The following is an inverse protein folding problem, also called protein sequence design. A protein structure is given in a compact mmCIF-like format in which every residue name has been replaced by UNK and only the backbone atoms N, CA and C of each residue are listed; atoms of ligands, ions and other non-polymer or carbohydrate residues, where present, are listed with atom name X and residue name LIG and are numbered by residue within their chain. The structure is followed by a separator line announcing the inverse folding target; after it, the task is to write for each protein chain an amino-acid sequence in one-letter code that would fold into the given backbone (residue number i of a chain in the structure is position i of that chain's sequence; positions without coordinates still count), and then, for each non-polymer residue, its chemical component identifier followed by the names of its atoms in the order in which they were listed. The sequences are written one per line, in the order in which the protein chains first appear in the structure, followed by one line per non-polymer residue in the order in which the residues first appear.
data_IF_526045973522
#
_entry.id   IF_526045973522
#
_cell.length_a   1.000
_cell.length_b   1.000
_cell.length_c   1.000
_cell.angle_alpha   90.00
_cell.angle_beta   90.00
_cell.angle_gamma   90.00
#
_symmetry.space_group_name_H-M   'P 1'
#
loop_
_entity.id
_entity.type
_entity.pdbx_description
1 polymer ?
#
# COMPACT_ATOMS: atom_id res chain seq x y z
N UNK A 1 -7.46 -1.03 -15.43
CA UNK A 1 -7.51 -1.76 -16.52
C UNK A 1 -5.80 -1.74 -15.76
N UNK A 2 -5.26 -3.49 -15.63
CA UNK A 2 -3.95 -3.77 -14.87
C UNK A 2 -2.80 -4.16 -15.99
N UNK A 3 -1.41 -3.82 -15.84
CA UNK A 3 -0.80 -3.80 -16.69
C UNK A 3 -0.14 -5.51 -16.47
N UNK A 4 0.07 -6.18 -18.03
CA UNK A 4 0.53 -7.50 -18.17
C UNK A 4 2.16 -7.11 -18.48
N UNK A 5 2.77 -8.19 -18.40
CA UNK A 5 4.10 -8.50 -18.91
C UNK A 5 4.30 -7.43 -20.46
N UNK A 6 3.74 -7.43 -21.27
CA UNK A 6 4.30 -6.99 -22.69
C UNK A 6 3.78 -5.37 -22.34
N UNK A 7 2.21 -4.88 -21.84
CA UNK A 7 1.75 -3.60 -21.61
C UNK A 7 3.25 -3.40 -20.73
N UNK A 8 3.50 -3.82 -19.50
CA UNK A 8 4.88 -3.33 -18.83
C UNK A 8 5.96 -2.61 -19.83
N UNK A 9 6.40 -3.77 -20.68
CA UNK A 9 7.68 -3.49 -21.40
C UNK A 9 7.40 -2.24 -22.76
N UNK A 10 6.05 -2.36 -23.15
CA UNK A 10 5.73 -0.70 -23.69
C UNK A 10 5.87 0.55 -23.01
N UNK A 11 5.25 0.28 -21.84
CA UNK A 11 5.51 1.36 -20.93
C UNK A 11 6.60 1.87 -20.30
N UNK A 12 7.73 0.88 -20.18
CA UNK A 12 9.34 1.75 -20.19
C UNK A 12 10.14 1.21 -21.06
N UNK A 13 10.71 2.25 -21.31
CA UNK A 13 12.22 1.75 -22.73
C UNK A 13 12.75 0.93 -22.26
N UNK A 14 13.63 1.21 -21.12
CA UNK A 14 14.52 0.73 -20.70
C UNK A 14 14.09 -0.43 -19.21
N UNK A 15 14.09 -2.03 -19.13
CA UNK A 15 13.25 -3.01 -18.19
C UNK A 15 14.30 -3.80 -18.02
N UNK A 16 14.79 -4.43 -17.24
CA UNK A 16 15.66 -5.44 -17.21
C UNK A 16 14.62 -6.41 -16.35
N UNK A 17 14.93 -7.69 -16.42
CA UNK A 17 14.34 -8.90 -15.53
C UNK A 17 15.30 -9.57 -14.65
N UNK A 18 14.66 -10.39 -13.86
CA UNK A 18 15.65 -10.90 -12.75
C UNK A 18 16.92 -11.74 -13.49
N UNK A 19 16.79 -12.00 -15.02
CA UNK A 19 17.78 -12.96 -15.64
C UNK A 19 18.92 -12.05 -15.92
N UNK A 20 18.73 -10.37 -16.08
CA UNK A 20 19.52 -9.54 -16.45
C UNK A 20 19.92 -8.93 -15.37
N UNK A 21 19.88 -8.58 -14.38
CA UNK A 21 20.10 -7.46 -13.24
C UNK A 21 20.89 -6.87 -13.33
N UNK A 22 22.43 -7.81 -13.59
CA UNK A 22 23.83 -7.99 -13.99
C UNK A 22 24.29 -7.47 -14.65
N UNK A 23 23.64 -6.84 -15.64
CA UNK A 23 23.09 -5.50 -17.24
C UNK A 23 23.13 -4.43 -16.24
N UNK A 24 22.68 -4.31 -15.23
CA UNK A 24 21.98 -2.51 -14.78
C UNK A 24 23.46 -1.83 -14.23
N UNK A 25 23.94 -0.92 -15.56
CA UNK A 25 24.76 -0.10 -14.77
C UNK A 25 24.03 1.35 -13.94
N UNK A 26 24.14 0.82 -12.91
CA UNK A 26 23.51 1.84 -11.86
C UNK A 26 23.89 2.82 -11.83
N UNK A 27 25.49 3.73 -12.20
CA UNK A 27 26.07 4.34 -11.87
C UNK A 27 25.64 5.30 -13.25
N UNK A 28 25.17 4.86 -14.27
CA UNK A 28 24.25 5.83 -15.33
C UNK A 28 23.28 6.22 -15.16
N UNK A 29 22.15 5.94 -13.92
CA UNK A 29 20.88 6.49 -13.27
C UNK A 29 21.14 7.91 -13.02
N UNK A 30 20.76 8.79 -13.88
CA UNK A 30 20.90 10.43 -12.83
C UNK A 30 20.11 10.26 -12.22
N UNK A 31 20.23 10.25 -11.04
CA UNK A 31 19.44 10.94 -10.03
C UNK A 31 19.47 12.00 -9.59
N UNK A 32 18.21 13.11 -9.74
CA UNK A 32 18.11 14.77 -9.18
C UNK A 32 19.20 14.85 -8.35
N UNK A 33 20.34 15.81 -8.25
CA UNK A 33 21.40 16.59 -7.51
C UNK A 33 21.02 16.64 -6.08
N UNK A 34 19.41 17.19 -6.39
CA UNK A 34 19.24 17.94 -5.12
C UNK A 34 18.62 16.98 -3.98
N UNK A 35 18.13 15.75 -4.69
CA UNK A 35 17.46 14.59 -3.56
C UNK A 35 18.57 13.73 -3.95
N UNK A 36 19.59 13.17 -4.52
CA UNK A 36 20.22 12.34 -4.92
C UNK A 36 20.55 11.10 -3.67
N UNK A 37 20.96 11.53 -2.81
CA UNK A 37 21.22 10.58 -1.54
C UNK A 37 20.02 9.99 -1.18
N UNK A 38 18.96 11.04 -0.68
CA UNK A 38 17.51 10.09 -0.45
C UNK A 38 17.11 9.09 -2.00
N UNK A 39 17.16 9.72 -3.15
CA UNK A 39 16.84 8.87 -4.08
C UNK A 39 17.59 7.56 -4.38
N UNK A 40 18.66 7.52 -3.73
CA UNK A 40 19.83 6.40 -3.80
C UNK A 40 19.42 5.56 -2.93
N UNK A 41 19.13 5.85 -1.69
CA UNK A 41 18.81 5.15 -0.71
C UNK A 41 17.41 4.67 -0.19
N UNK A 42 16.65 5.50 -0.74
CA UNK A 42 15.23 4.82 -1.38
C UNK A 42 14.87 4.13 -2.30
N UNK A 43 16.10 3.77 -3.54
CA UNK A 43 15.84 2.98 -4.80
C UNK A 43 15.54 1.49 -4.81
N UNK A 44 14.92 0.63 -5.38
CA UNK A 44 14.54 -0.95 -5.32
C UNK A 44 15.95 -1.41 -5.88
N UNK A 45 17.03 -0.35 -6.64
CA UNK A 45 17.78 -1.06 -6.86
C UNK A 45 18.88 -1.93 -5.24
N UNK A 46 18.20 -1.21 -4.48
CA UNK A 46 19.31 -1.82 -2.76
C UNK A 46 18.85 -3.25 -2.47
N UNK A 47 17.44 -3.63 -3.32
CA UNK A 47 16.64 -5.33 -3.16
C UNK A 47 17.46 -6.18 -3.89
N UNK A 48 17.96 -5.46 -5.17
CA UNK A 48 18.79 -6.34 -6.09
C UNK A 48 20.07 -6.87 -5.16
N UNK A 49 20.78 -5.52 -5.02
CA UNK A 49 22.28 -5.58 -4.07
C UNK A 49 22.05 -6.82 -3.55
N UNK A 50 20.90 -6.49 -2.44
CA UNK A 50 20.91 -7.09 -0.69
C UNK A 50 20.47 -8.53 -0.74
N UNK A 51 19.98 -9.19 -1.57
CA UNK A 51 19.27 -10.49 -2.14
C UNK A 51 17.83 -10.32 -2.01
N UNK A 52 16.90 -10.12 -2.76
CA UNK A 52 15.58 -9.87 -2.98
C UNK A 52 14.55 -10.79 -2.49
N UNK A 53 15.00 -12.16 -2.52
CA UNK A 53 14.09 -13.14 -1.81
C UNK A 53 14.22 -12.87 -0.27
N UNK A 54 15.56 -12.69 0.16
CA UNK A 54 15.86 -12.54 1.93
C UNK A 54 15.19 -11.53 2.25
N UNK A 55 15.09 -10.15 1.39
CA UNK A 55 14.21 -8.87 1.71
C UNK A 55 12.99 -8.80 1.75
N UNK A 56 12.65 -9.18 0.59
CA UNK A 56 11.09 -9.16 0.65
C UNK A 56 10.27 -10.36 0.46
N UNK A 57 10.56 -11.60 0.18
CA UNK A 57 9.77 -12.64 -0.17
C UNK A 57 9.72 -13.60 0.97
N UNK A 58 10.85 -14.00 2.08
CA UNK A 58 10.82 -15.23 2.63
C UNK A 58 9.99 -15.10 4.14
N UNK A 59 10.15 -13.60 4.68
CA UNK A 59 9.11 -13.53 5.85
C UNK A 59 7.58 -13.90 5.27
N UNK A 60 6.82 -13.62 3.80
CA UNK A 60 5.91 -14.22 3.38
C UNK A 60 5.50 -15.79 4.04
N UNK A 61 6.35 -16.56 3.82
CA UNK A 61 6.51 -17.81 4.28
C UNK A 61 5.90 -18.40 5.89
N UNK A 62 6.02 -17.22 6.85
CA UNK A 62 5.69 -17.61 7.96
C UNK A 62 4.23 -16.49 8.71
N UNK A 63 4.08 -15.51 7.68
CA UNK A 63 3.19 -14.88 8.56
C UNK A 63 1.79 -14.24 7.22
N UNK A 64 2.18 -14.82 5.90
CA UNK A 64 1.32 -15.03 4.78
C UNK A 64 1.96 -15.95 3.62
N UNK A 65 1.19 -17.20 4.04
CA UNK A 65 1.74 -18.65 3.64
C UNK A 65 1.10 -18.34 1.83
N UNK A 66 -0.15 -18.11 2.02
CA UNK A 66 -0.72 -18.21 0.42
C UNK A 66 -0.32 -17.14 -0.47
N UNK A 67 -0.05 -16.42 -0.08
CA UNK A 67 0.47 -15.05 -0.51
C UNK A 67 2.07 -15.61 -1.29
N UNK A 68 2.97 -16.01 -0.02
CA UNK A 68 4.47 -16.31 -0.77
C UNK A 68 4.25 -17.70 -1.62
N UNK A 69 3.60 -18.50 -1.65
CA UNK A 69 2.98 -19.52 -2.94
C UNK A 69 2.98 -18.68 -4.68
N UNK A 70 2.90 -17.45 -4.34
CA UNK A 70 2.61 -16.64 -5.98
C UNK A 70 4.00 -15.95 -5.74
N UNK A 71 4.33 -15.64 -4.83
CA UNK A 71 5.48 -14.35 -4.94
C UNK A 71 7.11 -15.32 -5.40
N UNK A 72 7.13 -16.92 -4.67
CA UNK A 72 8.34 -17.36 -5.13
C UNK A 72 8.40 -18.03 -6.72
N UNK A 73 6.74 -17.60 -7.68
CA UNK A 73 7.02 -18.43 -9.14
C UNK A 73 7.42 -16.81 -9.61
N UNK A 74 6.81 -15.48 -8.46
CA UNK A 74 6.79 -14.11 -9.92
C UNK A 74 8.34 -13.99 -10.32
N UNK A 75 8.56 -13.41 -11.36
CA UNK A 75 9.69 -12.87 -11.73
C UNK A 75 9.97 -11.18 -11.49
N UNK A 76 10.87 -10.72 -11.25
CA UNK A 76 11.45 -9.36 -10.88
C UNK A 76 11.72 -8.70 -11.63
N UNK A 77 11.38 -7.23 -11.81
CA UNK A 77 11.82 -6.17 -12.61
C UNK A 77 12.05 -5.36 -12.34
N UNK A 78 13.44 -4.55 -13.28
CA UNK A 78 13.50 -3.14 -12.56
C UNK A 78 13.61 -2.15 -14.07
N UNK A 79 12.70 -1.06 -14.02
CA UNK A 79 12.82 -0.50 -14.94
C UNK A 79 13.22 1.15 -14.84
N UNK A 80 13.73 1.85 -15.63
CA UNK A 80 14.62 3.27 -15.70
C UNK A 80 13.83 3.72 -17.01
N UNK A 81 13.09 5.00 -16.73
CA UNK A 81 12.46 6.19 -17.70
C UNK A 81 13.59 7.01 -17.31
N UNK A 82 14.39 7.13 -18.39
CA UNK A 82 15.55 8.31 -18.95
C UNK A 82 14.45 9.58 -19.08
N UNK A 83 15.42 10.71 -18.21
CA UNK A 83 14.42 12.06 -18.43
C UNK A 83 15.56 12.78 -19.44
N UNK A 84 14.91 13.01 -20.54
CA UNK A 84 15.83 14.02 -21.56
C UNK A 84 16.29 15.59 -21.06
N UNK A 85 15.58 15.83 -19.59
CA UNK A 85 16.05 17.06 -19.27
C UNK A 85 16.72 16.86 -17.81
N UNK A 86 18.69 16.66 -17.83
CA UNK A 86 19.26 16.09 -16.96
C UNK A 86 19.00 16.69 -15.36
N UNK A 87 18.79 17.83 -15.11
CA UNK A 87 18.10 18.67 -14.19
C UNK A 87 16.63 18.01 -13.22
N UNK A 88 16.09 17.11 -13.71
CA UNK A 88 14.65 16.88 -12.87
C UNK A 88 15.65 15.38 -12.54
N UNK A 89 16.44 14.40 -13.48
CA UNK A 89 16.51 12.96 -13.18
C UNK A 89 15.68 12.39 -14.06
N UNK A 90 16.43 11.02 -13.81
CA UNK A 90 15.64 9.51 -14.26
C UNK A 90 14.74 9.07 -13.20
N UNK A 91 13.79 8.55 -13.49
CA UNK A 91 12.87 7.41 -12.67
C UNK A 91 13.24 6.06 -12.66
N UNK A 92 12.63 5.46 -11.63
CA UNK A 92 13.09 4.32 -11.82
C UNK A 92 11.62 3.23 -10.98
N UNK A 93 11.61 2.50 -11.68
CA UNK A 93 10.48 1.13 -10.82
C UNK A 93 11.19 0.10 -10.40
N UNK A 94 11.22 -0.24 -9.19
CA UNK A 94 10.92 -2.03 -8.92
C UNK A 94 9.68 -2.82 -8.88
N UNK A 95 9.80 -3.90 -8.97
CA UNK A 95 8.17 -4.66 -8.76
C UNK A 95 8.66 -5.84 -9.25
N UNK A 96 7.73 -7.00 -9.35
CA UNK A 96 7.24 -8.47 -9.80
C UNK A 96 6.19 -8.83 -10.35
N UNK A 97 6.22 -9.36 -11.38
CA UNK A 97 5.51 -10.25 -12.87
C UNK A 97 4.13 -11.35 -11.93
N UNK A 98 3.52 -11.76 -11.44
CA UNK A 98 2.86 -12.50 -10.96
C UNK A 98 1.77 -13.16 -11.95
N UNK A 99 1.53 -14.40 -12.84
CA UNK A 99 0.65 -14.74 -13.48
C UNK A 99 0.64 -13.97 -14.80
N UNK A 100 1.64 -12.95 -15.23
CA UNK A 100 1.59 -12.24 -16.25
C UNK A 100 1.23 -10.48 -15.83
N UNK A 101 1.02 -10.70 -14.44
CA UNK A 101 0.22 -9.19 -13.90
C UNK A 101 1.39 -8.62 -13.49
N UNK A 102 1.26 -7.74 -13.45
CA UNK A 102 2.68 -6.35 -12.95
C UNK A 102 2.09 -5.82 -11.71
N UNK A 103 2.97 -5.69 -11.01
CA UNK A 103 2.74 -5.33 -9.52
C UNK A 103 4.10 -4.03 -9.25
N UNK A 104 3.97 -3.04 -8.26
CA UNK A 104 4.87 -1.96 -7.90
C UNK A 104 5.15 -2.16 -6.92
N UNK A 105 6.64 -2.29 -6.13
CA UNK A 105 7.27 -2.31 -4.74
C UNK A 105 8.18 -1.20 -4.73
N UNK A 106 7.68 -0.37 -3.69
CA UNK A 106 8.58 1.18 -3.66
C UNK A 106 9.50 0.08 -2.10
N UNK A 107 10.74 0.87 -2.48
CA UNK A 107 11.36 0.00 -1.34
C UNK A 107 11.87 1.52 -0.05
N UNK A 108 11.70 0.55 1.31
CA UNK A 108 11.89 1.43 2.21
C UNK A 108 13.03 0.47 3.42
N UNK A 109 14.18 1.14 3.51
CA UNK A 109 15.08 0.25 3.89
C UNK A 109 14.51 0.83 5.70
N UNK A 110 14.19 0.95 6.53
CA UNK A 110 13.49 1.42 7.56
C UNK A 110 12.08 1.24 8.06
N UNK A 111 11.20 0.78 7.03
CA UNK A 111 9.96 0.58 7.87
C UNK A 111 9.84 -0.48 8.66
N UNK A 112 10.73 -1.64 8.69
CA UNK A 112 10.85 -2.07 9.97
C UNK A 112 11.70 -1.09 11.43
N UNK A 113 12.80 -0.57 10.96
CA UNK A 113 13.29 -0.35 12.06
C UNK A 113 13.19 1.65 12.78
N UNK A 114 11.86 2.11 11.35
CA UNK A 114 11.29 3.03 12.60
C UNK A 114 10.10 2.92 13.01
N UNK A 115 10.05 2.45 14.02
CA UNK A 115 9.28 2.14 15.26
C UNK A 115 8.09 3.42 15.27
N UNK A 116 9.83 4.75 15.26
CA UNK A 116 8.94 6.49 15.24
C UNK A 116 8.01 7.03 14.28
N UNK A 117 8.20 6.48 13.17
CA UNK A 117 6.86 7.12 12.34
C UNK A 117 5.85 7.02 13.01
N UNK A 118 5.15 8.45 12.45
CA UNK A 118 3.55 8.53 13.11
C UNK A 118 2.36 7.87 12.17
N UNK A 119 2.45 6.44 12.27
CA UNK A 119 1.83 5.63 12.08
C UNK A 119 1.97 4.08 11.76
N UNK A 120 3.05 3.58 12.07
CA UNK A 120 3.26 2.21 11.86
C UNK A 120 3.14 1.19 13.53
N UNK A 121 2.66 2.04 14.30
CA UNK A 121 2.76 1.11 15.43
C UNK A 121 0.82 1.07 15.89
N UNK A 122 0.15 1.30 14.35
CA UNK A 122 -1.10 0.48 14.44
C UNK A 122 -1.58 -0.68 13.48
N UNK A 123 -0.07 -1.04 12.40
CA UNK A 123 -0.15 -1.65 11.68
C UNK A 123 -0.29 -3.11 12.25
N UNK A 124 -0.76 -4.45 12.22
CA UNK A 124 -0.68 -5.47 12.42
C UNK A 124 1.17 -5.82 12.32
N UNK A 125 1.47 -7.00 13.58
CA UNK A 125 2.87 -7.07 12.89
C UNK A 125 3.07 -8.21 12.36
N UNK A 126 2.33 -8.91 11.82
CA UNK A 126 2.43 -9.95 10.77
C UNK A 126 3.12 -9.05 9.53
N UNK A 127 1.83 -7.61 9.12
CA UNK A 127 2.32 -7.08 7.84
C UNK A 127 3.51 -6.66 8.32
N UNK A 128 3.90 -5.73 8.96
CA UNK A 128 5.34 -5.05 9.44
C UNK A 128 6.58 -6.01 9.15
N UNK A 129 6.22 -7.20 9.44
CA UNK A 129 7.20 -8.66 9.65
C UNK A 129 7.19 -8.90 7.21
N UNK A 130 6.01 -8.58 7.27
CA UNK A 130 6.01 -9.31 5.65
C UNK A 130 5.81 -8.03 4.77
N UNK A 131 4.80 -7.77 4.08
CA UNK A 131 4.56 -6.33 3.23
C UNK A 131 5.43 -5.38 3.42
N UNK A 132 5.76 -5.00 5.08
CA UNK A 132 6.53 -3.58 5.13
C UNK A 132 7.68 -3.58 5.86
N UNK A 133 8.71 -5.03 5.74
CA UNK A 133 9.90 -5.15 6.07
C UNK A 133 10.90 -4.82 5.83
N UNK A 134 10.97 -4.32 4.28
CA UNK A 134 12.05 -3.65 3.46
C UNK A 134 10.75 -2.74 2.05
N UNK A 135 9.81 -2.39 1.97
CA UNK A 135 8.83 -1.83 1.24
C UNK A 135 7.83 -1.28 2.05
N UNK A 136 7.52 0.05 1.62
CA UNK A 136 6.50 1.06 2.31
C UNK A 136 5.34 0.75 1.18
N UNK A 137 5.36 0.49 -0.21
CA UNK A 137 4.13 0.28 -1.22
C UNK A 137 4.08 -1.01 -1.59
N UNK A 138 2.72 -1.42 -2.07
CA UNK A 138 2.85 -2.44 -3.16
C UNK A 138 1.28 -2.24 -3.41
N UNK A 139 1.54 -2.29 -4.79
CA UNK A 139 0.47 -1.71 -5.71
C UNK A 139 0.46 -2.23 -6.90
N UNK A 140 -0.83 -3.05 -7.47
CA UNK A 140 -1.00 -3.64 -9.18
C UNK A 140 -0.68 -1.67 -10.18
N UNK A 141 0.07 -2.55 -11.10
CA UNK A 141 0.63 -1.36 -12.31
C UNK A 141 -0.79 -1.04 -13.10
N UNK A 142 -1.39 0.06 -12.70
CA UNK A 142 -2.43 0.84 -13.48
C UNK A 142 -2.13 1.76 -14.37
N UNK A 143 -2.97 2.27 -15.22
CA UNK A 143 -2.69 3.51 -16.85
C UNK A 143 -2.97 4.73 -15.72
N UNK A 144 -3.44 4.81 -14.95
CA UNK A 144 -3.53 6.18 -14.22
C UNK A 144 -2.48 5.86 -12.81
N UNK A 145 -1.90 7.01 -12.87
CA UNK A 145 -0.89 7.15 -12.27
C UNK A 145 -0.85 8.27 -10.87
N UNK A 146 -2.00 8.81 -10.51
CA UNK A 146 -2.55 9.46 -9.43
C UNK A 146 -2.06 8.21 -8.39
N UNK A 147 -1.31 8.71 -7.57
CA UNK A 147 -1.08 7.33 -6.35
C UNK A 147 -2.21 7.60 -5.19
N UNK A 148 -3.04 7.49 -5.04
CA UNK A 148 -4.53 7.64 -4.72
C UNK A 148 -4.62 7.18 -3.84
N UNK A 149 -5.09 5.48 -4.30
CA UNK A 149 -5.49 4.18 -3.67
C UNK A 149 -4.01 3.17 -4.01
N UNK A 150 -4.53 2.03 -2.96
CA UNK A 150 -3.52 1.16 -3.17
C UNK A 150 -3.96 -0.23 -2.93
N UNK A 151 -4.37 -1.06 -4.26
CA UNK A 151 -5.18 -2.34 -4.17
C UNK A 151 -4.56 -3.77 -3.59
N UNK A 152 -3.26 -3.23 -3.08
CA UNK A 152 -2.45 -4.04 -1.44
C UNK A 152 -1.85 -3.48 -0.84
N UNK A 153 -1.56 -4.17 0.61
CA UNK A 153 -0.82 -2.61 1.06
C UNK A 153 -0.26 -1.93 1.32
N UNK A 154 -0.01 -1.02 1.67
CA UNK A 154 0.62 0.37 1.53
C UNK A 154 0.94 1.39 3.00
N UNK A 155 2.06 1.90 3.49
CA UNK A 155 2.90 3.25 4.14
C UNK A 155 1.56 4.27 3.76
N UNK A 156 1.30 4.26 2.48
CA UNK A 156 0.61 5.81 2.22
C UNK A 156 -0.32 5.78 2.77
N UNK A 157 -0.61 5.74 4.15
CA UNK A 157 -1.65 5.77 4.85
C UNK A 157 -2.69 6.74 5.06
N UNK A 158 -3.69 6.89 3.98
CA UNK A 158 -4.18 7.49 3.50
C UNK A 158 -5.87 8.13 4.65
N UNK A 159 -6.22 9.40 5.25
CA UNK A 159 -6.78 9.37 5.85
C UNK A 159 -8.22 8.92 5.50
N UNK A 160 -9.27 8.11 5.78
CA UNK A 160 -10.61 8.05 6.21
C UNK A 160 -11.68 9.53 5.22
N UNK A 161 -11.26 10.33 5.40
CA UNK A 161 -11.73 11.76 4.60
C UNK A 161 -11.88 11.57 2.95
N UNK A 162 -10.45 11.38 3.08
CA UNK A 162 -10.49 11.50 1.46
C UNK A 162 -10.88 10.60 0.76
N UNK A 163 -11.00 9.49 1.07
CA UNK A 163 -11.96 7.91 0.47
C UNK A 163 -13.85 7.94 0.73
N UNK A 164 -13.99 8.62 1.21
CA UNK A 164 -15.11 8.26 1.36
C UNK A 164 -16.08 9.99 0.99
N UNK A 165 -16.90 9.75 -0.47
CA UNK A 165 -17.44 11.40 -0.59
C UNK A 165 -17.97 11.95 0.01
N UNK A 166 -18.04 13.13 0.49
CA UNK A 166 -19.00 13.76 1.63
C UNK A 166 -18.86 13.46 2.77
N UNK A 167 -17.55 13.01 3.11
CA UNK A 167 -17.57 12.70 4.87
C UNK A 167 -17.36 14.17 5.51
N UNK A 168 -16.55 15.37 4.39
CA UNK A 168 -16.77 16.76 5.28
C UNK A 168 -17.53 17.97 4.60
N UNK A 169 -17.76 18.78 4.88
CA UNK A 169 -18.26 20.02 5.02
C UNK A 169 -17.24 20.39 4.01
N UNK A 170 -17.97 21.43 3.11
CA UNK A 170 -17.28 22.69 2.33
C UNK A 170 -16.09 23.77 3.46
N UNK A 171 -15.94 23.39 4.47
CA UNK A 171 -15.36 24.26 5.36
C UNK A 171 -13.87 23.25 5.86
N UNK A 172 -13.99 21.99 5.02
CA UNK A 172 -13.25 20.57 5.58
C UNK A 172 -13.49 20.34 6.91
N UNK A 173 -15.06 20.16 7.49
CA UNK A 173 -14.81 19.77 8.95
C UNK A 173 -15.56 18.65 8.45
N UNK A 174 -15.58 17.05 9.38
CA UNK A 174 -16.26 15.86 9.32
C UNK A 174 -17.15 16.30 9.91
N UNK A 175 -18.44 15.40 9.02
CA UNK A 175 -19.79 15.44 9.45
C UNK A 175 -20.01 15.04 10.64
N UNK A 176 -21.29 15.34 11.30
CA UNK A 176 -21.33 14.87 12.80
C UNK A 176 -21.74 13.48 12.37
N UNK A 177 -23.01 13.17 11.28
CA UNK A 177 -23.36 11.84 11.68
C UNK A 177 -22.39 10.79 11.10
N UNK A 178 -20.72 10.87 10.89
CA UNK A 178 -20.02 10.17 10.54
C UNK A 178 -19.29 10.06 12.15
N UNK A 179 -18.97 11.24 12.35
CA UNK A 179 -18.35 11.75 13.41
C UNK A 179 -18.60 11.02 14.91
N UNK A 180 -19.76 11.24 14.97
CA UNK A 180 -20.79 10.76 15.91
C UNK A 180 -21.14 8.92 16.19
N UNK A 181 -21.23 8.67 15.02
CA UNK A 181 -21.55 7.32 14.49
C UNK A 181 -19.73 7.23 15.06
N UNK A 182 -18.78 7.13 14.71
CA UNK A 182 -17.54 6.65 14.79
C UNK A 182 -17.20 6.64 16.10
N UNK A 183 -17.77 7.71 16.72
CA UNK A 183 -17.62 7.95 18.34
C UNK A 183 -17.96 6.79 19.66
N UNK A 184 -19.22 6.64 18.98
CA UNK A 184 -20.08 5.68 19.36
C UNK A 184 -19.43 4.30 19.77
N UNK A 185 -18.95 3.95 18.31
CA UNK A 185 -18.67 2.83 18.11
C UNK A 185 -17.16 2.24 18.67
N UNK A 186 -16.35 2.77 18.62
CA UNK A 186 -15.36 3.48 19.21
C UNK A 186 -14.76 3.33 20.40
N UNK A 187 -16.31 4.08 20.94
CA UNK A 187 -15.90 5.11 22.43
C UNK A 187 -14.68 5.95 23.01
N UNK A 188 -14.55 6.42 21.64
CA UNK A 188 -13.20 7.67 21.91
C UNK A 188 -13.73 8.53 20.87
N UNK A 189 -13.16 10.03 20.79
CA UNK A 189 -13.20 10.86 19.88
C UNK A 189 -12.45 10.58 18.77
N UNK A 190 -13.35 11.06 17.55
CA UNK A 190 -12.87 11.05 16.21
C UNK A 190 -12.31 12.23 15.69
N UNK A 191 -11.60 12.42 15.05
CA UNK A 191 -10.47 13.75 14.11
C UNK A 191 -11.81 14.34 13.80
N UNK A 192 -11.86 15.38 13.89
CA UNK A 192 -12.99 16.79 13.47
C UNK A 192 -12.51 17.38 12.19
N UNK A 193 -11.29 17.89 12.77
CA UNK A 193 -10.43 18.52 11.14
C UNK A 193 -9.54 18.14 10.56
N UNK A 194 -8.61 18.02 9.58
CA UNK A 194 -7.75 17.60 8.83
C UNK A 194 -7.26 19.15 8.86
N UNK A 195 -7.36 20.35 8.32
CA UNK A 195 -7.15 21.77 8.73
C UNK A 195 -6.01 21.72 9.72
N UNK A 196 -5.91 21.45 10.92
CA UNK A 196 -4.54 21.42 11.91
C UNK A 196 -3.58 20.67 11.23
N UNK A 197 -2.06 21.48 11.50
CA UNK A 197 -1.26 20.61 10.99
C UNK A 197 -0.50 19.73 12.27
N UNK A 198 -1.33 19.64 13.06
CA UNK A 198 -1.09 18.63 14.51
C UNK A 198 -1.73 17.78 14.42
N UNK A 199 -2.06 16.38 14.31
CA UNK A 199 -2.92 15.43 15.05
C UNK A 199 -2.55 15.57 16.26
N UNK A 200 -3.25 15.72 16.96
CA UNK A 200 -3.32 15.23 19.12
C UNK A 200 -4.50 13.92 18.90
N UNK A 201 -2.82 12.85 18.55
CA UNK A 201 -3.44 11.29 19.29
C UNK A 201 -3.62 10.92 20.44
N UNK A 202 -3.53 12.19 21.51
CA UNK A 202 -3.92 11.93 22.73
C UNK A 202 -5.59 11.77 22.70
N UNK A 203 -6.16 13.17 21.96
CA UNK A 203 -7.62 13.44 22.05
C UNK A 203 -8.06 12.58 21.49
N UNK A 204 -7.70 12.58 19.82
CA UNK A 204 -8.42 12.07 18.50
C UNK A 204 -8.26 10.56 18.28
N UNK A 205 -8.91 9.75 17.77
CA UNK A 205 -8.63 8.47 16.58
C UNK A 205 -8.63 9.02 15.60
N UNK A 206 -8.45 8.47 14.68
CA UNK A 206 -8.24 8.73 13.31
C UNK A 206 -8.12 7.25 12.34
N UNK A 207 -8.94 7.19 11.27
CA UNK A 207 -8.91 5.72 10.58
C UNK A 207 -8.10 6.31 9.18
N UNK A 208 -6.90 5.16 8.91
CA UNK A 208 -5.80 5.36 8.01
C UNK A 208 -5.99 3.96 6.92
N UNK A 209 -6.34 4.34 5.71
CA UNK A 209 -6.75 3.43 4.19
C UNK A 209 -5.11 2.10 4.81
N UNK A 210 -5.27 1.42 4.77
CA UNK A 210 -4.34 0.42 4.77
C UNK A 210 -4.36 -0.40 2.84
N UNK A 211 -5.06 -0.05 2.51
CA UNK A 211 -5.26 -0.76 1.33
C UNK A 211 -7.07 -0.51 0.79
N UNK A 212 -7.17 -0.28 -0.24
CA UNK A 212 -8.64 0.17 -1.01
C UNK A 212 -8.96 -0.92 -2.31
N UNK A 213 -9.69 -1.79 -2.28
CA UNK A 213 -9.72 -2.59 -4.04
C UNK A 213 -10.04 -2.73 -5.03
N UNK A 214 -10.79 -0.70 -4.81
CA UNK A 214 -11.08 -0.08 -5.61
C UNK A 214 -10.00 0.12 -6.80
N UNK A 215 -10.32 0.51 -8.31
CA UNK A 215 -9.46 0.78 -9.26
C UNK A 215 -9.08 2.14 -8.32
N UNK A 216 -7.51 2.67 -9.26
CA UNK A 216 -7.02 3.78 -8.60
C UNK A 216 -7.95 5.33 -9.20
N UNK A 217 -8.61 5.03 -10.20
CA UNK A 217 -9.44 6.18 -10.87
C UNK A 217 -11.18 5.88 -10.33
N UNK A 218 -11.49 4.69 -9.75
CA UNK A 218 -12.62 4.31 -8.94
C UNK A 218 -13.02 5.10 -7.74
N UNK A 219 -14.01 5.78 -7.35
CA UNK A 219 -14.46 6.52 -6.79
C UNK A 219 -16.14 6.02 -6.32
N UNK A 220 -16.43 4.95 -6.56
CA UNK A 220 -17.76 4.64 -6.47
C UNK A 220 -17.94 3.85 -5.63
N UNK A 221 -19.33 3.96 -5.13
CA UNK A 221 -19.96 2.99 -3.65
C UNK A 221 -19.53 1.56 -3.80
N UNK A 222 -18.22 1.39 -3.97
CA UNK A 222 -18.36 -0.01 -4.21
C UNK A 222 -16.85 -0.93 -3.64
N UNK A 223 -16.50 -2.11 -3.56
CA UNK A 223 -15.47 -2.52 -3.17
C UNK A 223 -15.23 -2.64 -1.54
N UNK A 224 -13.83 -2.99 -1.01
CA UNK A 224 -13.68 -3.31 0.24
C UNK A 224 -12.62 -1.88 1.10
N UNK A 225 -12.76 -1.22 1.61
CA UNK A 225 -11.38 -0.37 1.87
C UNK A 225 -11.20 -1.14 3.70
N UNK A 226 -9.88 -1.18 3.66
CA UNK A 226 -9.24 -1.37 5.18
C UNK A 226 -8.75 -0.69 5.70
N UNK A 227 -9.02 -0.22 6.84
CA UNK A 227 -7.93 0.85 7.78
C UNK A 227 -7.69 0.20 8.69
N UNK A 228 -6.13 0.83 9.30
CA UNK A 228 -6.00 0.73 10.31
C UNK A 228 -6.23 1.82 11.49
N UNK A 229 -6.06 1.89 12.33
CA UNK A 229 -6.80 2.49 13.31
C UNK A 229 -5.92 3.13 14.16
N UNK A 230 -5.40 4.50 14.79
CA UNK A 230 -4.37 4.84 15.84
C UNK A 230 -5.37 4.81 17.46
N UNK A 231 -6.42 4.53 17.35
CA UNK A 231 -7.06 3.97 18.71
C UNK A 231 -6.23 2.80 19.04
N UNK A 232 -5.79 3.00 20.58
CA UNK A 232 -5.28 2.17 21.76
C UNK A 232 -4.53 0.83 21.84
N UNK A 233 -3.61 1.57 20.11
CA UNK A 233 -2.39 0.71 20.32
C UNK A 233 -2.73 -0.84 19.79
N UNK A 234 -4.09 -1.39 19.65
CA UNK A 234 -4.45 -2.93 19.51
C UNK A 234 -4.18 -3.55 18.13
N UNK A 235 -3.89 -2.98 17.38
CA UNK A 235 -3.35 -3.28 16.19
C UNK A 235 -4.39 -3.73 15.11
N UNK A 236 -5.82 -3.14 15.58
CA UNK A 236 -7.12 -3.53 14.68
C UNK A 236 -6.92 -3.36 13.38
N UNK A 237 -7.16 -3.91 12.55
CA UNK A 237 -7.73 -3.13 10.69
C UNK A 237 -9.44 -3.55 10.85
N UNK A 238 -9.95 -2.65 10.00
CA UNK A 238 -11.06 -2.32 10.22
C UNK A 238 -11.54 -2.31 8.40
N UNK A 239 -12.81 -3.14 8.32
CA UNK A 239 -12.99 -3.38 6.90
C UNK A 239 -14.58 -2.04 6.48
N UNK A 240 -14.37 -1.61 5.63
CA UNK A 240 -15.60 -0.62 5.09
C UNK A 240 -16.09 -1.47 3.86
N UNK A 241 -17.26 -2.07 3.43
CA UNK A 241 -17.46 -2.12 2.42
C UNK A 241 -18.83 -0.97 1.82
N UNK A 242 -18.10 -1.17 0.29
CA UNK A 242 -19.21 0.20 -0.91
C UNK A 242 -18.93 0.99 -0.46
N UNK A 243 -17.53 1.65 0.36
CA UNK A 243 -17.17 2.99 1.18
C UNK A 243 -18.17 3.28 1.67
N UNK A 244 -18.88 2.85 2.97
CA UNK A 244 -20.00 2.97 3.36
C UNK A 244 -19.39 3.29 4.96
N UNK A 245 -19.11 4.39 5.60
CA UNK A 245 -18.56 4.23 7.03
C UNK A 245 -19.06 3.19 8.04
N UNK A 246 -20.67 3.61 7.61
CA UNK A 246 -21.93 2.70 8.10
C UNK A 246 -21.74 1.30 8.84
N UNK A 247 -21.32 0.66 7.85
CA UNK A 247 -20.83 -1.03 7.59
C UNK A 247 -20.00 -1.36 7.95
N UNK A 248 -19.17 -0.56 8.79
CA UNK A 248 -17.27 -0.57 9.44
C UNK A 248 -17.46 -1.46 10.28
N UNK A 249 -16.81 -3.02 10.26
CA UNK A 249 -16.64 -4.17 11.56
C UNK A 249 -15.45 -4.12 11.59
N UNK A 250 -14.43 -5.31 12.86
CA UNK A 250 -13.38 -5.04 12.94
C UNK A 250 -12.68 -6.46 12.03
N UNK A 251 -11.67 -7.03 11.57
CA UNK A 251 -11.46 -8.21 10.87
C UNK A 251 -10.84 -8.80 12.11
N UNK A 252 -10.91 -10.40 11.87
CA UNK A 252 -10.79 -11.26 13.21
C UNK A 252 -9.09 -11.47 13.04
N UNK A 253 -8.60 -11.95 11.94
CA UNK A 253 -7.31 -12.32 11.70
C UNK A 253 -6.89 -11.40 10.61
N UNK A 254 -6.56 -9.99 10.72
CA UNK A 254 -6.27 -9.29 9.86
C UNK A 254 -5.14 -9.88 8.94
N UNK A 255 -4.06 -10.63 9.20
CA UNK A 255 -3.22 -11.12 8.25
C UNK A 255 -3.83 -12.14 7.25
N UNK A 256 -4.40 -13.33 8.10
CA UNK A 256 -5.01 -14.27 7.22
C UNK A 256 -6.11 -14.06 6.36
N UNK A 257 -6.44 -12.55 6.49
CA UNK A 257 -7.71 -11.92 5.52
C UNK A 257 -6.79 -11.24 4.18
N UNK A 258 -6.13 -10.67 4.50
CA UNK A 258 -4.78 -10.02 3.40
C UNK A 258 -4.49 -11.19 2.66
N UNK A 259 -3.93 -11.99 3.47
CA UNK A 259 -3.45 -13.32 2.73
C UNK A 259 -4.02 -13.80 1.69
N UNK A 260 -5.68 -14.26 1.65
CA UNK A 260 -6.07 -14.91 1.14
C UNK A 260 -6.90 -13.39 -0.05
N UNK A 261 -6.68 -12.63 0.28
CA UNK A 261 -7.02 -11.94 -0.57
C UNK A 261 -6.07 -11.29 -1.18
N UNK A 262 -4.46 -11.51 -1.38
CA UNK A 262 -3.39 -10.99 -2.04
C UNK A 262 -3.31 -12.32 -3.04
N UNK A 263 -3.78 -13.45 -2.56
CA UNK A 263 -3.47 -14.58 -3.33
C UNK A 263 -4.45 -14.72 -4.34
N UNK A 264 -6.08 -14.34 -3.69
CA UNK A 264 -6.68 -13.96 -4.86
C UNK A 264 -6.22 -13.16 -5.92
N UNK A 265 -5.85 -12.08 -5.59
CA UNK A 265 -5.44 -11.12 -6.68
C UNK A 265 -4.76 -11.71 -7.34
N UNK A 266 -3.54 -12.09 -6.99
CA UNK A 266 -2.34 -12.37 -7.63
C UNK A 266 -3.10 -13.91 -8.59
N UNK A 267 -3.71 -14.48 -8.19
CA UNK A 267 -4.29 -16.09 -9.10
C UNK A 267 -5.29 -15.55 -10.40
N UNK A 268 -5.46 -14.26 -10.06
CA UNK A 268 -6.31 -13.37 -11.68
C UNK A 268 -7.78 -14.03 -11.18
N UNK A 269 -8.08 -14.37 -10.29
CA UNK A 269 -9.57 -14.47 -10.16
C UNK A 269 -10.23 -12.83 -10.26
N UNK A 270 -11.22 -12.90 -11.25
CA UNK A 270 -11.97 -11.66 -11.39
C UNK A 270 -13.56 -12.08 -10.79
N UNK A 271 -13.88 -12.70 -9.75
CA UNK A 271 -14.55 -12.49 -8.75
C UNK A 271 -14.76 -11.82 -7.43
N UNK A 272 -15.25 -11.05 -7.19
CA UNK A 272 -14.75 -9.82 -5.96
C UNK A 272 -14.26 -10.92 -4.37
N UNK A 273 -13.57 -10.24 -3.75
CA UNK A 273 -12.85 -11.28 -2.63
C UNK A 273 -13.96 -10.38 -1.81
N UNK A 274 -14.44 -11.57 -0.98
CA UNK A 274 -15.72 -10.81 0.42
C UNK A 274 -14.54 -10.80 1.30
N UNK A 275 -14.66 -10.02 1.84
CA UNK A 275 -13.79 -9.67 3.15
C UNK A 275 -14.58 -9.93 4.55
N UNK A 276 -16.09 -10.10 4.77
CA UNK A 276 -17.24 -9.73 5.39
C UNK A 276 -17.07 -11.35 5.96
N UNK A 277 -16.35 -12.53 5.29
CA UNK A 277 -16.19 -13.66 5.79
C UNK A 277 -14.90 -13.60 7.32
N UNK A 278 -14.58 -12.69 6.94
CA UNK A 278 -13.54 -12.38 8.24
C UNK A 278 -13.80 -11.44 9.18
N UNK A 279 -15.01 -10.32 9.17
CA UNK A 279 -15.45 -9.51 9.58
C UNK A 279 -16.39 -10.02 10.93
N UNK A 280 -16.00 -9.06 11.83
CA UNK A 280 -17.18 -9.16 13.09
C UNK A 280 -17.47 -7.81 13.64
N UNK A 281 -18.44 -7.60 13.82
CA UNK A 281 -19.65 -6.44 14.79
C UNK A 281 -18.26 -6.49 16.14
N UNK A 282 -18.33 -5.48 16.41
CA UNK A 282 -17.25 -4.44 17.88
C UNK A 282 -18.10 -3.24 18.10
#
# INVERSE_FOLDING_TARGET
MFFNREELKNKHKEIYFEANFDEIDFHSINFLKLTKNVSVKYDGFNLIKNNIYHMLVNNFSKYQPLTYQYLTKGEFFYAIDRNPIPVIGDSTKFGIIINNMAYYISYDPYSYSIKETIGHYYIPIELLNSWFFYSENWSSVERYTSVEKTNLPSLLLRPLHTLIKGFEDESGKSLPKYTEFLEEKFKHLFRQSYQDEVFNDKKYFELRCLLDTRANDDWSESGFQLFVSSHNNERNVYVIQNADVFSIKQLINPAEAIDHYAAHIFSINEDEFDFMIYAKDF
#
